data_IF_826467152893
#
_entry.id   IF_826467152893
#
_cell.length_a   1.000
_cell.length_b   1.000
_cell.length_c   1.000
_cell.angle_alpha   90.00
_cell.angle_beta   90.00
_cell.angle_gamma   90.00
#
_symmetry.space_group_name_H-M   'P 1'
#
loop_
_entity.id
_entity.type
_entity.pdbx_description
1 polymer ?
#
# COMPACT_ATOMS: atom_id res chain seq x y z
N UNK A 1 12.91 46.08 -64.95
CA UNK A 1 13.73 45.19 -64.48
C UNK A 1 13.34 44.98 -63.42
N UNK A 2 12.67 44.08 -62.77
CA UNK A 2 11.81 43.62 -61.61
C UNK A 2 13.02 42.73 -60.32
N UNK A 3 13.89 43.00 -59.98
CA UNK A 3 14.58 41.99 -59.31
C UNK A 3 13.79 41.50 -57.52
N UNK A 4 13.51 40.55 -57.47
CA UNK A 4 12.90 39.61 -56.71
C UNK A 4 13.55 39.01 -55.91
N UNK A 5 14.15 39.61 -54.59
CA UNK A 5 14.70 39.06 -53.63
C UNK A 5 14.29 37.85 -52.66
N UNK A 6 14.03 37.03 -52.51
CA UNK A 6 13.58 36.17 -51.82
C UNK A 6 14.66 35.71 -50.64
N UNK A 7 13.91 36.32 -49.47
CA UNK A 7 14.49 36.40 -47.69
C UNK A 7 14.34 34.51 -47.30
N UNK A 8 15.36 34.13 -47.35
CA UNK A 8 14.53 32.42 -46.44
C UNK A 8 14.97 33.11 -45.32
N UNK A 9 14.16 32.53 -44.28
CA UNK A 9 13.98 32.89 -43.07
C UNK A 9 14.29 31.17 -42.52
N UNK A 10 15.09 31.71 -41.31
CA UNK A 10 15.88 30.12 -41.38
C UNK A 10 14.86 30.25 -39.90
N UNK A 11 14.31 29.41 -39.29
CA UNK A 11 13.91 28.94 -38.29
C UNK A 11 14.76 28.40 -37.56
N UNK A 12 15.43 29.12 -36.30
CA UNK A 12 16.23 28.58 -35.45
C UNK A 12 15.49 27.79 -34.57
N UNK A 13 15.52 26.71 -34.53
CA UNK A 13 14.88 25.77 -33.17
C UNK A 13 15.96 25.91 -32.21
N UNK A 14 15.51 26.55 -31.47
CA UNK A 14 16.28 26.53 -29.23
C UNK A 14 15.96 25.37 -29.27
N UNK A 15 17.17 24.87 -29.14
CA UNK A 15 17.23 23.49 -27.89
C UNK A 15 17.17 24.21 -26.29
N UNK A 16 16.11 23.91 -26.01
CA UNK A 16 16.05 24.17 -24.46
C UNK A 16 17.17 23.41 -24.06
N UNK A 17 18.06 23.30 -23.19
CA UNK A 17 19.14 22.95 -22.86
C UNK A 17 18.02 23.05 -21.25
N UNK A 18 17.62 22.19 -21.25
CA UNK A 18 17.14 21.43 -19.46
C UNK A 18 18.38 21.77 -18.86
N UNK A 19 18.41 22.37 -17.78
CA UNK A 19 19.69 22.74 -16.72
C UNK A 19 18.96 21.42 -16.07
N UNK A 20 19.69 20.14 -15.70
CA UNK A 20 19.71 19.37 -14.75
C UNK A 20 19.33 19.88 -13.39
N UNK A 21 18.16 19.89 -13.33
CA UNK A 21 17.30 19.42 -11.84
C UNK A 21 17.46 18.33 -11.61
N UNK A 22 18.27 17.86 -10.95
CA UNK A 22 18.15 16.46 -10.58
C UNK A 22 16.55 15.98 -10.07
N UNK A 23 15.44 15.45 -11.07
CA UNK A 23 14.18 14.85 -11.08
C UNK A 23 14.02 14.10 -9.43
N UNK A 24 13.93 14.79 -8.31
CA UNK A 24 14.12 14.84 -7.03
C UNK A 24 12.32 13.68 -6.62
N UNK A 25 12.41 12.60 -6.74
CA UNK A 25 11.66 11.76 -6.65
C UNK A 25 10.81 11.81 -5.54
N UNK A 26 8.82 12.16 -5.66
CA UNK A 26 8.65 11.37 -4.43
C UNK A 26 9.01 10.58 -3.12
N UNK A 27 9.23 11.19 -2.04
CA UNK A 27 10.02 10.12 -1.36
C UNK A 27 8.53 9.90 -0.04
N UNK A 28 8.72 8.71 -0.29
CA UNK A 28 7.32 7.79 1.11
C UNK A 28 8.09 7.00 1.85
N UNK A 29 7.40 7.42 3.15
CA UNK A 29 7.99 6.39 4.08
C UNK A 29 6.52 5.73 4.73
N UNK A 30 6.96 4.32 4.75
CA UNK A 30 5.79 3.57 5.16
C UNK A 30 6.17 2.96 6.32
N UNK A 31 5.55 3.81 7.34
CA UNK A 31 5.34 2.87 9.09
C UNK A 31 4.30 1.96 9.05
N UNK A 32 4.66 0.68 9.40
CA UNK A 32 3.92 -0.49 9.23
C UNK A 32 4.39 -1.82 9.56
N UNK A 33 3.81 -2.97 8.38
CA UNK A 33 4.14 -4.01 8.78
C UNK A 33 4.02 -5.21 7.57
N UNK A 34 3.15 -6.56 7.18
CA UNK A 34 3.11 -7.27 5.94
C UNK A 34 2.32 -6.77 5.58
N UNK A 35 1.21 -5.90 5.75
CA UNK A 35 0.32 -5.67 5.43
C UNK A 35 0.47 -4.21 4.09
N UNK A 36 1.81 -3.77 4.25
CA UNK A 36 2.37 -2.57 3.56
C UNK A 36 3.50 -2.44 2.87
N UNK A 37 4.41 -3.83 3.53
CA UNK A 37 5.29 -3.78 2.81
C UNK A 37 5.40 -4.86 1.52
N UNK A 38 3.97 -5.49 1.14
CA UNK A 38 3.84 -6.42 -0.01
C UNK A 38 4.22 -6.08 -0.99
N UNK A 39 3.60 -4.52 -1.63
CA UNK A 39 3.29 -3.88 -2.01
C UNK A 39 4.76 -3.58 -3.02
N UNK A 40 5.90 -3.65 -1.78
CA UNK A 40 7.28 -3.02 -2.60
C UNK A 40 7.91 -3.77 -4.05
N UNK A 41 7.13 -5.23 -4.23
CA UNK A 41 7.68 -6.14 -5.80
C UNK A 41 7.31 -4.97 -7.05
N UNK A 42 6.25 -4.45 -6.39
CA UNK A 42 4.86 -4.04 -7.73
C UNK A 42 5.22 -2.43 -7.81
N UNK A 43 4.69 -1.53 -6.79
CA UNK A 43 4.80 -0.18 -7.01
C UNK A 43 5.76 0.69 -7.47
N UNK A 44 7.03 0.79 -7.65
CA UNK A 44 8.28 0.77 -8.38
C UNK A 44 7.69 0.78 -9.80
N UNK A 45 7.48 -0.36 -10.13
CA UNK A 45 7.50 -0.30 -11.84
C UNK A 45 6.13 -0.01 -12.23
N UNK A 46 5.04 0.18 -11.37
CA UNK A 46 4.10 0.87 -11.38
C UNK A 46 3.92 2.29 -11.53
N UNK A 47 5.32 2.74 -10.34
CA UNK A 47 5.83 4.40 -10.38
C UNK A 47 6.05 4.71 -12.03
N UNK A 48 7.31 3.65 -12.28
CA UNK A 48 7.86 4.05 -13.49
C UNK A 48 7.14 3.99 -15.19
N UNK A 49 6.21 3.02 -15.22
CA UNK A 49 5.24 2.97 -16.06
C UNK A 49 4.06 4.40 -16.32
N UNK A 50 4.44 4.92 -14.93
CA UNK A 50 3.45 6.50 -15.01
C UNK A 50 4.71 7.46 -14.92
N UNK A 51 5.64 6.93 -15.20
CA UNK A 51 6.57 8.77 -15.58
C UNK A 51 6.58 9.40 -13.76
N UNK A 52 6.70 8.52 -12.65
CA UNK A 52 6.52 9.04 -11.19
C UNK A 52 7.88 8.29 -10.69
N UNK A 53 8.82 9.55 -10.70
CA UNK A 53 10.00 8.88 -9.68
C UNK A 53 9.69 8.63 -8.52
N UNK A 54 10.28 7.78 -7.73
CA UNK A 54 9.64 7.01 -6.73
C UNK A 54 10.97 6.87 -5.36
N UNK A 55 10.72 7.61 -4.33
CA UNK A 55 12.01 6.59 -3.47
C UNK A 55 10.77 6.02 -2.14
N UNK A 56 10.57 4.92 -2.30
CA UNK A 56 10.20 4.27 -1.30
C UNK A 56 10.58 3.47 -0.05
N UNK A 57 10.76 3.81 1.06
CA UNK A 57 10.90 3.39 2.13
C UNK A 57 10.27 2.57 3.24
N UNK A 58 10.34 1.38 3.48
CA UNK A 58 9.55 0.66 3.91
C UNK A 58 10.29 0.45 5.74
N UNK A 59 9.48 1.06 6.66
CA UNK A 59 9.99 0.52 8.11
C UNK A 59 9.10 -0.70 8.71
N UNK A 60 9.67 -2.32 8.48
CA UNK A 60 9.12 -3.61 8.75
C UNK A 60 9.22 -3.86 10.02
N UNK A 61 7.99 -4.51 10.48
CA UNK A 61 8.28 -5.25 12.14
C UNK A 61 6.84 -6.39 11.73
N UNK A 62 6.66 -7.22 11.41
CA UNK A 62 5.60 -8.12 11.21
C UNK A 62 4.68 -8.02 12.44
N UNK A 63 3.46 -8.15 11.95
CA UNK A 63 1.95 -8.08 12.87
C UNK A 63 2.10 -6.77 13.81
N UNK A 64 3.24 -5.71 13.48
CA UNK A 64 3.41 -3.99 14.04
C UNK A 64 2.14 -3.54 14.52
N UNK A 65 1.36 -3.30 15.42
CA UNK A 65 0.21 -2.09 15.25
C UNK A 65 0.62 -1.15 15.86
N UNK A 66 -0.03 -0.38 15.95
CA UNK A 66 0.15 1.78 16.89
C UNK A 66 1.03 1.30 18.07
N UNK A 67 0.51 0.53 18.96
CA UNK A 67 1.11 0.44 20.35
C UNK A 67 2.54 0.39 20.65
N UNK A 68 2.64 -0.80 19.21
CA UNK A 68 4.21 -1.51 19.43
C UNK A 68 4.90 -0.28 18.77
N UNK A 69 4.33 0.23 17.49
CA UNK A 69 5.23 1.40 17.19
C UNK A 69 5.61 2.68 17.95
N UNK A 70 4.06 2.63 19.17
CA UNK A 70 5.04 3.92 20.25
C UNK A 70 5.94 3.63 21.37
N UNK A 71 5.76 1.57 21.86
CA UNK A 71 6.58 1.08 22.44
C UNK A 71 7.80 1.10 21.55
N UNK A 72 8.17 1.43 20.45
CA UNK A 72 9.62 1.36 19.96
C UNK A 72 9.60 2.76 19.74
N UNK A 73 8.83 3.75 19.73
CA UNK A 73 9.50 4.96 20.34
C UNK A 73 10.19 5.33 21.44
N UNK A 74 9.55 5.02 22.24
CA UNK A 74 10.06 5.02 23.80
C UNK A 74 10.53 4.20 24.32
N UNK A 75 10.93 3.41 23.77
CA UNK A 75 12.17 2.55 23.68
C UNK A 75 13.39 3.03 23.21
N UNK A 76 13.49 3.92 21.80
CA UNK A 76 14.41 4.49 21.52
C UNK A 76 14.88 5.93 22.47
N UNK A 77 14.16 6.41 23.07
CA UNK A 77 14.07 7.32 23.53
C UNK A 77 15.19 6.86 24.77
N UNK A 78 15.09 6.51 25.25
CA UNK A 78 16.19 5.57 26.39
C UNK A 78 17.40 4.81 25.86
N UNK A 79 17.02 4.16 25.23
CA UNK A 79 18.10 3.47 24.07
C UNK A 79 18.56 4.07 22.76
N UNK A 80 19.63 4.75 22.27
CA UNK A 80 19.48 4.96 20.98
C UNK A 80 19.93 4.41 19.79
N UNK A 81 20.61 2.94 20.34
CA UNK A 81 20.87 1.85 19.40
C UNK A 81 20.03 0.93 19.07
N UNK A 82 18.84 1.35 20.04
CA UNK A 82 17.43 0.32 19.72
C UNK A 82 17.36 0.61 17.79
N UNK A 83 17.09 -0.50 17.25
CA UNK A 83 17.01 -0.14 15.75
C UNK A 83 15.71 -1.82 15.70
N UNK A 84 14.92 -1.96 15.91
CA UNK A 84 14.15 -2.86 15.94
C UNK A 84 13.61 -3.08 14.58
N UNK A 85 13.60 -1.72 13.15
CA UNK A 85 12.44 -2.17 12.43
C UNK A 85 14.04 -2.82 11.35
N UNK A 86 13.21 -3.35 10.55
CA UNK A 86 14.06 -3.81 9.25
C UNK A 86 13.64 -2.54 8.38
N UNK A 87 14.53 -1.93 7.93
CA UNK A 87 14.41 -1.12 6.60
C UNK A 87 14.17 -1.87 5.43
N UNK A 88 13.56 -1.49 4.40
CA UNK A 88 13.76 -1.94 2.78
C UNK A 88 13.18 -0.45 2.25
N UNK A 89 14.26 0.00 1.30
CA UNK A 89 14.53 1.18 0.54
C UNK A 89 14.45 0.52 -1.24
N UNK A 90 13.70 1.54 -1.86
CA UNK A 90 13.91 1.38 -3.23
C UNK A 90 13.85 2.57 -3.72
N UNK A 91 14.81 3.07 -4.45
CA UNK A 91 15.25 4.38 -5.07
C UNK A 91 15.64 4.29 -6.21
N UNK A 92 14.59 4.76 -7.20
CA UNK A 92 14.88 4.62 -8.83
C UNK A 92 14.84 3.03 -9.10
N UNK A 93 14.68 2.09 -8.88
CA UNK A 93 14.63 0.72 -8.70
C UNK A 93 15.86 0.12 -8.27
N UNK A 94 16.59 0.85 -7.45
CA UNK A 94 17.87 0.43 -6.62
C UNK A 94 17.31 0.01 -4.99
N UNK A 95 17.73 -1.39 -4.65
CA UNK A 95 17.11 -1.63 -3.53
C UNK A 95 17.98 -1.95 -2.40
N UNK A 96 17.58 -1.44 -1.55
CA UNK A 96 18.95 -1.13 0.02
C UNK A 96 18.09 -1.95 1.30
N UNK A 97 18.58 -2.45 1.74
CA UNK A 97 18.58 -2.67 3.52
C UNK A 97 19.27 -2.72 4.23
N UNK A 98 18.78 -2.39 5.88
CA UNK A 98 19.29 -2.04 6.80
C UNK A 98 18.61 -2.02 8.32
N UNK A 99 19.07 -2.16 8.93
CA UNK A 99 18.03 -1.42 10.35
C UNK A 99 18.05 -0.39 11.16
N UNK A 100 16.76 -0.21 11.49
CA UNK A 100 16.94 1.54 11.92
C UNK A 100 15.73 1.50 12.99
N UNK A 101 15.57 2.78 13.77
CA UNK A 101 14.46 3.25 14.75
C UNK A 101 13.60 4.01 13.59
N UNK A 102 12.19 4.36 14.55
CA UNK A 102 10.90 5.10 13.75
C UNK A 102 11.52 6.56 13.35
N UNK A 103 12.29 7.05 14.98
CA UNK A 103 12.60 8.65 14.90
C UNK A 103 13.96 8.48 14.11
N UNK A 104 14.77 7.77 14.07
CA UNK A 104 15.79 8.40 13.15
C UNK A 104 15.39 7.89 11.14
N UNK A 105 14.25 7.60 10.96
CA UNK A 105 14.08 6.95 9.75
C UNK A 105 12.88 8.39 9.27
N UNK A 106 12.37 8.70 10.24
CA UNK A 106 11.76 10.42 10.34
C UNK A 106 12.59 11.38 9.94
N UNK A 107 13.67 11.13 10.55
CA UNK A 107 14.80 12.28 10.15
C UNK A 107 15.49 11.87 8.96
N UNK A 108 15.64 10.77 8.59
CA UNK A 108 16.49 10.42 7.39
C UNK A 108 16.44 11.20 5.84
N UNK A 109 15.10 11.63 5.26
CA UNK A 109 15.28 12.00 4.37
C UNK A 109 13.93 13.21 5.03
N UNK A 110 13.73 14.23 4.09
CA UNK A 110 12.59 15.38 3.89
C UNK A 110 11.56 14.59 3.22
N UNK A 111 10.83 13.59 3.89
CA UNK A 111 9.87 12.98 3.73
C UNK A 111 8.47 14.02 2.76
N UNK A 112 7.66 13.59 1.43
CA UNK A 112 6.95 13.79 1.04
C UNK A 112 5.59 13.08 1.72
N UNK A 113 5.27 12.01 1.45
CA UNK A 113 4.64 11.32 2.23
C UNK A 113 5.17 10.28 3.25
N UNK A 114 4.31 10.53 4.48
CA UNK A 114 4.70 9.08 5.34
C UNK A 114 3.23 8.26 5.31
N UNK A 115 2.92 7.12 5.41
CA UNK A 115 1.90 6.20 5.68
C UNK A 115 1.87 5.76 7.13
N UNK A 116 0.91 5.26 7.41
CA UNK A 116 0.46 4.73 8.86
C UNK A 116 -0.54 3.54 8.81
N UNK A 117 -0.54 2.71 9.31
CA UNK A 117 -1.61 1.73 9.25
C UNK A 117 -1.63 1.08 10.85
N UNK A 118 -2.85 0.40 11.44
CA UNK A 118 -3.15 -0.23 12.25
C UNK A 118 -2.46 -1.94 11.61
N UNK A 119 -2.69 -2.75 12.63
CA UNK A 119 -1.99 -4.08 12.43
C UNK A 119 -3.39 -4.89 12.19
N UNK A 120 -3.77 -5.42 11.15
CA UNK A 120 -4.84 -6.13 10.51
C UNK A 120 -5.85 -6.64 11.69
N UNK A 121 -5.27 -7.68 12.52
CA UNK A 121 -6.11 -8.17 13.73
C UNK A 121 -6.87 -7.27 14.59
N UNK A 122 -6.67 -5.92 14.85
CA UNK A 122 -6.78 -4.77 15.55
C UNK A 122 -7.52 -3.76 14.68
N UNK A 123 -7.35 -3.64 13.31
CA UNK A 123 -7.74 -3.03 12.45
C UNK A 123 -9.62 -2.54 12.69
N UNK A 124 -10.37 -3.61 13.07
CA UNK A 124 -11.30 -3.49 12.78
C UNK A 124 -12.10 -3.01 14.17
N UNK A 125 -11.13 -2.48 15.04
CA UNK A 125 -11.48 -2.25 16.76
C UNK A 125 -11.26 -0.73 16.96
N UNK A 126 -11.78 0.32 16.85
CA UNK A 126 -11.93 1.78 16.76
C UNK A 126 -11.52 2.15 17.96
N UNK A 127 -11.34 1.52 18.87
CA UNK A 127 -10.30 2.31 20.39
C UNK A 127 -8.85 1.38 20.23
N UNK A 128 -8.78 0.28 19.21
CA UNK A 128 -7.12 0.24 19.33
C UNK A 128 -6.34 1.10 18.67
N UNK A 129 -6.78 1.89 17.86
CA UNK A 129 -6.16 3.37 16.92
C UNK A 129 -5.65 4.50 18.20
N UNK A 130 -6.20 4.46 19.49
CA UNK A 130 -6.25 5.75 20.34
C UNK A 130 -5.67 5.03 21.35
N UNK A 131 -4.58 5.31 22.55
CA UNK A 131 -4.09 7.04 22.19
C UNK A 131 -3.05 6.90 21.40
N UNK A 132 -2.77 4.99 20.59
CA UNK A 132 -0.93 5.03 20.30
C UNK A 132 -1.22 5.28 19.00
N UNK A 133 -2.23 6.03 17.86
CA UNK A 133 -2.36 6.27 16.73
C UNK A 133 -2.01 7.88 16.33
N UNK A 134 -2.94 8.45 17.41
CA UNK A 134 -2.50 9.66 17.72
C UNK A 134 -1.54 10.40 17.74
N UNK A 135 -0.47 9.77 19.06
CA UNK A 135 0.80 9.91 19.39
C UNK A 135 1.56 9.55 17.89
N UNK A 136 1.25 8.86 17.90
CA UNK A 136 2.18 8.38 16.29
C UNK A 136 2.05 9.50 15.40
N UNK A 137 0.86 9.99 15.24
CA UNK A 137 1.03 11.16 14.54
C UNK A 137 1.26 12.39 14.14
N UNK A 138 1.45 12.60 16.16
CA UNK A 138 2.36 13.73 16.75
C UNK A 138 3.55 13.64 16.83
N UNK A 139 3.83 12.48 16.55
CA UNK A 139 5.63 12.05 16.29
C UNK A 139 5.95 12.41 15.21
N UNK A 140 5.17 12.16 13.65
CA UNK A 140 5.50 12.48 12.83
C UNK A 140 5.53 13.55 12.60
N UNK A 141 4.64 14.55 12.48
CA UNK A 141 4.60 16.38 12.30
C UNK A 141 5.63 16.43 12.92
N UNK A 142 6.17 16.29 14.47
CA UNK A 142 7.33 17.10 15.06
C UNK A 142 8.72 16.24 14.46
N UNK A 143 8.95 15.61 13.97
CA UNK A 143 10.08 14.87 13.21
C UNK A 143 10.12 15.04 11.36
N UNK A 144 8.99 15.42 10.83
CA UNK A 144 8.80 15.13 9.60
C UNK A 144 7.85 16.16 9.09
N UNK A 145 8.26 17.62 9.81
CA UNK A 145 6.68 18.03 9.71
C UNK A 145 5.88 18.37 8.22
N UNK A 146 6.66 18.63 7.61
CA UNK A 146 6.74 19.00 5.99
C UNK A 146 5.97 17.34 5.18
N UNK A 147 5.98 16.25 6.06
CA UNK A 147 5.47 14.98 5.79
C UNK A 147 3.94 15.12 5.31
N UNK A 148 3.32 14.83 4.46
CA UNK A 148 1.55 14.77 4.50
C UNK A 148 1.34 13.17 4.73
N UNK A 149 0.85 13.00 6.35
CA UNK A 149 0.47 11.68 6.77
C UNK A 149 -0.84 11.06 5.99
N UNK A 150 -0.73 9.57 5.21
CA UNK A 150 -1.77 9.41 4.63
C UNK A 150 -2.18 8.05 5.81
N UNK A 151 -3.24 7.47 5.83
CA UNK A 151 -3.75 6.55 6.84
C UNK A 151 -3.74 5.08 5.63
N UNK A 152 -3.30 4.07 5.80
CA UNK A 152 -3.40 2.86 4.41
C UNK A 152 -4.76 1.75 5.57
N UNK A 153 -5.44 1.84 4.83
CA UNK A 153 -6.40 0.86 5.33
C UNK A 153 -6.20 -0.52 4.72
N UNK A 154 -6.52 -1.04 5.24
CA UNK A 154 -6.41 -2.44 5.47
C UNK A 154 -7.30 -3.47 5.03
N UNK A 155 -7.29 -4.77 4.81
CA UNK A 155 -8.59 -5.47 4.26
C UNK A 155 -8.65 -6.75 5.33
N UNK A 156 -10.28 -7.19 4.91
CA UNK A 156 -10.80 -8.55 5.72
C UNK A 156 -10.29 -9.78 5.08
N UNK A 157 -10.08 -10.51 6.15
CA UNK A 157 -10.01 -11.74 6.13
C UNK A 157 -10.22 -12.71 4.78
N UNK A 158 -10.25 -13.75 4.51
CA UNK A 158 -10.61 -14.97 4.10
C UNK A 158 -11.49 -15.73 4.87
N UNK A 159 -13.02 -16.31 4.74
CA UNK A 159 -13.92 -17.13 5.77
C UNK A 159 -12.85 -18.03 6.34
N UNK A 160 -11.91 -18.65 5.65
CA UNK A 160 -11.02 -19.33 5.86
C UNK A 160 -10.16 -18.97 7.62
N UNK A 161 -10.04 -17.55 7.98
CA UNK A 161 -9.46 -17.70 8.90
C UNK A 161 -9.95 -17.80 10.12
N UNK A 162 -9.62 -18.78 11.14
CA UNK A 162 -10.55 -19.30 12.30
C UNK A 162 -10.41 -17.87 13.42
N UNK A 163 -9.96 -16.48 13.15
CA UNK A 163 -9.89 -15.78 13.70
C UNK A 163 -11.52 -14.93 13.77
N UNK A 164 -12.20 -15.44 12.43
CA UNK A 164 -12.87 -14.42 12.21
C UNK A 164 -14.14 -15.24 13.08
N UNK A 165 -14.14 -16.44 12.72
CA UNK A 165 -15.21 -17.60 13.83
C UNK A 165 -15.22 -16.92 15.29
N UNK A 166 -13.89 -17.15 15.63
CA UNK A 166 -13.38 -16.11 17.10
C UNK A 166 -13.98 -15.16 17.79
N UNK A 167 -14.30 -14.29 16.29
CA UNK A 167 -14.31 -12.97 16.99
C UNK A 167 -16.11 -13.00 16.62
N UNK A 168 -16.50 -13.77 15.98
CA UNK A 168 -18.20 -13.69 15.52
C UNK A 168 -18.69 -13.45 14.54
N UNK A 169 -18.21 -13.22 13.54
CA UNK A 169 -18.41 -12.25 12.28
C UNK A 169 -17.57 -12.96 11.30
N UNK A 170 -18.25 -12.50 10.08
CA UNK A 170 -17.79 -12.87 8.78
C UNK A 170 -16.56 -11.90 7.80
N UNK A 171 -16.28 -11.94 6.61
CA UNK A 171 -15.40 -11.01 6.04
C UNK A 171 -15.95 -9.87 5.69
N UNK A 172 -17.01 -9.78 5.31
CA UNK A 172 -17.70 -8.43 4.79
C UNK A 172 -18.31 -7.51 6.45
N UNK A 173 -18.17 -8.41 7.86
CA UNK A 173 -18.88 -7.27 8.69
C UNK A 173 -17.02 -6.89 9.33
N UNK A 174 -15.93 -7.84 9.04
CA UNK A 174 -15.23 -7.62 9.24
C UNK A 174 -14.65 -6.00 8.48
N UNK A 175 -14.72 -6.20 6.86
CA UNK A 175 -14.78 -5.25 6.63
C UNK A 175 -15.33 -3.70 6.72
N UNK A 176 -16.90 -3.48 7.17
CA UNK A 176 -17.50 -2.56 7.61
C UNK A 176 -17.08 -2.39 8.93
N UNK A 177 -16.25 -2.89 9.67
CA UNK A 177 -15.32 -2.64 10.74
C UNK A 177 -14.35 -1.82 10.91
N UNK A 178 -13.85 -2.19 9.96
CA UNK A 178 -12.33 -1.50 9.41
C UNK A 178 -12.64 -0.51 8.93
N UNK A 179 -13.21 -0.52 8.06
CA UNK A 179 -13.03 0.68 7.11
C UNK A 179 -13.89 2.03 8.01
N UNK A 180 -15.02 1.72 9.00
CA UNK A 180 -14.99 2.47 9.97
C UNK A 180 -14.74 2.89 10.49
N UNK A 181 -13.56 2.46 11.54
CA UNK A 181 -12.73 2.36 12.33
C UNK A 181 -11.64 3.17 11.57
N UNK A 182 -10.96 2.98 10.37
CA UNK A 182 -9.76 3.83 9.64
C UNK A 182 -10.81 5.02 8.94
N UNK A 183 -12.32 5.43 8.19
CA UNK A 183 -12.72 6.57 8.32
C UNK A 183 -12.73 7.18 9.76
N UNK A 184 -12.99 6.97 11.05
CA UNK A 184 -13.05 7.59 11.99
C UNK A 184 -11.79 8.49 12.47
N UNK A 185 -10.47 7.14 12.10
CA UNK A 185 -9.54 7.69 12.66
C UNK A 185 -8.91 8.84 11.96
N UNK A 186 -8.51 8.42 10.72
CA UNK A 186 -8.16 9.24 9.63
C UNK A 186 -9.11 10.90 9.60
N UNK A 187 -10.49 11.28 10.08
CA UNK A 187 -11.23 12.29 9.90
C UNK A 187 -10.86 12.97 11.03
N UNK A 188 -10.67 12.12 12.14
CA UNK A 188 -10.18 12.87 13.52
C UNK A 188 -9.17 13.87 13.61
N UNK A 189 -8.24 13.23 12.80
CA UNK A 189 -7.00 13.83 11.91
C UNK A 189 -6.37 14.33 11.12
N UNK A 190 -7.84 14.62 10.53
CA UNK A 190 -7.05 15.41 9.08
C UNK A 190 -5.95 14.80 7.84
N UNK A 191 -6.58 13.43 8.05
CA UNK A 191 -5.71 12.70 6.84
C UNK A 191 -6.65 12.24 5.85
N UNK A 192 -6.04 11.78 4.63
CA UNK A 192 -6.61 11.10 3.44
C UNK A 192 -6.36 9.41 3.52
N UNK A 193 -7.11 8.56 3.28
CA UNK A 193 -6.57 7.45 3.18
C UNK A 193 -6.71 6.43 2.14
N UNK A 194 -5.91 5.48 2.00
CA UNK A 194 -5.69 4.45 0.46
C UNK A 194 -6.82 3.50 1.27
N UNK A 195 -7.54 3.27 0.28
CA UNK A 195 -8.93 2.42 0.74
C UNK A 195 -8.44 1.42 -0.09
N UNK A 196 -7.24 0.50 0.61
CA UNK A 196 -6.83 -0.45 -0.25
C UNK A 196 -8.40 -1.58 0.09
N UNK A 197 -8.59 -1.35 1.60
CA UNK A 197 -9.59 -2.68 2.24
C UNK A 197 -10.55 -2.53 0.95
N UNK A 198 -11.20 -1.14 0.86
CA UNK A 198 -12.59 -1.05 -0.16
C UNK A 198 -12.31 -1.76 -1.48
N UNK A 199 -10.94 -1.23 -1.67
CA UNK A 199 -10.53 -2.04 -3.42
C UNK A 199 -10.64 -3.47 -3.56
N UNK A 200 -10.48 -4.45 -2.67
CA UNK A 200 -10.94 -5.83 -2.17
C UNK A 200 -11.91 -5.77 -1.89
N UNK A 201 -12.71 -5.66 -0.87
CA UNK A 201 -14.19 -5.41 -1.25
C UNK A 201 -14.99 -5.02 -2.13
N UNK A 202 -14.66 -4.11 -3.17
CA UNK A 202 -14.85 -3.82 -4.78
C UNK A 202 -14.79 -5.02 -5.83
N UNK A 203 -13.77 -5.52 -5.70
CA UNK A 203 -12.87 -6.96 -6.15
C UNK A 203 -14.06 -8.49 -5.85
N UNK A 204 -14.45 -8.04 -4.65
CA UNK A 204 -15.36 -9.47 -4.40
C UNK A 204 -16.53 -9.66 -4.80
N UNK A 205 -17.47 -8.72 -5.03
CA UNK A 205 -18.30 -7.59 -5.38
C UNK A 205 -18.15 -7.75 -6.98
N UNK A 206 -17.75 -7.34 -7.54
CA UNK A 206 -17.49 -7.45 -9.27
C UNK A 206 -16.66 -8.67 -9.92
N UNK A 207 -16.48 -9.77 -9.28
CA UNK A 207 -15.90 -11.08 -9.38
C UNK A 207 -16.86 -11.41 -8.61
N UNK A 208 -17.34 -12.41 -8.37
CA UNK A 208 -17.91 -13.48 -7.27
C UNK A 208 -17.11 -14.25 -6.51
N UNK A 209 -16.59 -13.90 -5.70
CA UNK A 209 -15.21 -14.97 -5.21
C UNK A 209 -16.31 -16.32 -4.42
N UNK A 210 -16.12 -17.31 -4.89
CA UNK A 210 -16.69 -18.26 -4.41
C UNK A 210 -15.77 -19.08 -3.63
N UNK A 211 -15.99 -19.13 -2.65
CA UNK A 211 -15.00 -19.68 -1.98
C UNK A 211 -15.24 -21.56 -1.68
N UNK A 212 -15.04 -22.14 -2.24
CA UNK A 212 -15.35 -23.91 -2.54
C UNK A 212 -14.34 -24.37 -1.16
N UNK A 213 -14.50 -25.91 -0.72
CA UNK A 213 -13.97 -26.38 0.29
C UNK A 213 -12.30 -26.40 0.07
N UNK A 214 -12.02 -26.14 -1.39
CA UNK A 214 -10.67 -26.22 -1.07
C UNK A 214 -10.40 -25.20 -2.23
N UNK A 215 -10.61 -24.07 -2.14
CA UNK A 215 -9.80 -23.19 -3.13
C UNK A 215 -10.46 -21.90 -2.84
N UNK A 216 -9.49 -20.23 -2.99
CA UNK A 216 -10.18 -19.24 -2.75
C UNK A 216 -10.98 -18.47 -3.66
N UNK A 217 -11.31 -19.36 -4.86
CA UNK A 217 -12.27 -18.54 -5.72
C UNK A 217 -12.12 -17.63 -6.24
N UNK A 218 -10.67 -17.40 -6.46
CA UNK A 218 -10.29 -15.88 -7.17
C UNK A 218 -10.08 -15.01 -6.85
N UNK A 219 -10.20 -14.87 -4.93
CA UNK A 219 -10.02 -13.64 -4.51
C UNK A 219 -8.29 -13.08 -4.25
N UNK A 220 -8.01 -11.65 -4.13
CA UNK A 220 -6.84 -11.44 -4.22
C UNK A 220 -6.28 -11.80 -3.15
N UNK A 221 -6.65 -11.61 -1.93
CA UNK A 221 -6.42 -12.64 -0.39
C UNK A 221 -5.90 -13.93 -0.26
N UNK A 222 -5.12 -14.32 0.56
CA UNK A 222 -5.16 -15.90 0.65
C UNK A 222 -4.29 -16.55 -0.45
N UNK A 223 -3.91 -17.99 0.25
CA UNK A 223 -2.81 -18.57 -0.75
C UNK A 223 -1.23 -17.94 -1.48
N UNK A 224 -1.18 -17.16 -0.49
CA UNK A 224 0.16 -16.98 -1.04
C UNK A 224 1.59 -17.48 -0.99
N UNK A 225 2.52 -17.48 -1.80
CA UNK A 225 3.59 -18.18 -2.14
C UNK A 225 3.71 -19.91 -2.35
N UNK A 226 1.61 -20.72 -2.67
CA UNK A 226 1.84 -21.61 -2.66
C UNK A 226 1.22 -21.89 -4.33
N UNK A 227 1.24 -22.91 -4.77
CA UNK A 227 0.71 -23.78 -5.91
C UNK A 227 -1.32 -24.22 -5.37
N UNK A 228 -1.87 -23.83 -6.17
CA UNK A 228 -2.99 -24.03 -5.67
C UNK A 228 -3.59 -25.10 -5.24
N UNK A 229 -3.23 -26.54 -5.55
CA UNK A 229 -3.36 -27.57 -5.02
C UNK A 229 -2.50 -28.05 -3.74
N UNK A 230 -1.41 -27.05 -3.30
CA UNK A 230 -0.91 -27.01 -1.71
C UNK A 230 -1.39 -26.49 -0.76
N UNK A 231 -2.60 -25.49 -1.35
CA UNK A 231 -3.20 -24.66 -0.36
C UNK A 231 -4.31 -25.50 0.87
N UNK A 232 -4.34 -26.23 0.18
CA UNK A 232 -5.51 -27.20 0.97
C UNK A 232 -5.13 -28.79 1.05
N UNK A 233 -5.58 -29.12 2.56
CA UNK A 233 -5.22 -30.57 2.53
C UNK A 233 -6.05 -31.22 3.82
N UNK A 234 -6.26 -32.52 3.78
CA UNK A 234 -7.77 -32.84 4.53
C UNK A 234 -6.90 -33.09 6.10
N UNK A 235 -7.87 -33.06 7.04
CA UNK A 235 -7.42 -32.86 8.41
C UNK A 235 -7.79 -34.22 8.54
N UNK A 236 -7.80 -34.67 9.98
CA UNK A 236 -8.47 -35.99 10.81
C UNK A 236 -9.44 -36.58 10.28
N UNK A 237 -10.81 -35.72 10.56
CA UNK A 237 -11.57 -35.81 9.99
C UNK A 237 -12.23 -35.42 8.28
N UNK A 238 -11.04 -36.12 7.62
CA UNK A 238 -11.64 -35.47 6.36
C UNK A 238 -12.12 -34.39 5.68
N UNK A 239 -12.01 -33.00 6.42
CA UNK A 239 -12.47 -31.96 5.91
C UNK A 239 -11.47 -31.13 5.51
N UNK A 240 -11.63 -30.55 4.42
CA UNK A 240 -10.44 -29.78 3.29
C UNK A 240 -10.28 -28.52 4.69
N UNK A 241 -8.83 -28.28 4.77
CA UNK A 241 -8.52 -26.60 5.82
C UNK A 241 -7.37 -26.53 5.15
N UNK A 242 -7.24 -25.08 5.36
CA UNK A 242 -5.96 -24.61 4.56
C UNK A 242 -4.85 -24.86 4.84
N UNK A 243 -3.87 -24.76 4.16
CA UNK A 243 -2.23 -25.49 4.61
C UNK A 243 -1.49 -24.21 4.21
N UNK A 244 -1.97 -22.65 3.71
CA UNK A 244 -1.48 -22.13 3.60
C UNK A 244 -2.11 -20.50 3.90
N UNK A 245 -1.43 -19.56 3.94
CA UNK A 245 -1.74 -18.13 4.40
C UNK A 245 -2.70 -17.63 3.77
N UNK A 246 -3.88 -17.42 4.78
CA UNK A 246 -5.57 -17.29 4.66
C UNK A 246 -5.89 -15.70 4.92
N UNK A 247 -4.73 -14.31 4.78
CA UNK A 247 -5.20 -13.26 5.20
C UNK A 247 -4.20 -12.27 4.60
N UNK A 248 -3.10 -12.66 4.29
CA UNK A 248 -2.19 -12.38 3.32
C UNK A 248 -2.71 -11.92 1.97
N UNK A 249 -2.19 -10.91 1.59
CA UNK A 249 -2.60 -10.84 -0.10
C UNK A 249 -1.41 -11.86 -0.96
N UNK A 250 -2.58 -12.66 -2.20
CA UNK A 250 -1.46 -13.31 -2.63
C UNK A 250 -0.63 -12.05 -4.09
N UNK A 251 0.05 -13.25 -4.46
CA UNK A 251 1.09 -12.03 -5.75
C UNK A 251 -0.11 -10.92 -6.93
N UNK A 252 -1.18 -11.42 -7.09
CA UNK A 252 -2.35 -10.52 -7.63
C UNK A 252 -3.07 -9.20 -6.84
N UNK A 253 -3.23 -9.40 -5.59
CA UNK A 253 -3.27 -8.39 -4.45
C UNK A 253 -2.01 -7.34 -4.29
N UNK A 254 -0.85 -8.11 -4.44
CA UNK A 254 0.22 -7.34 -4.16
C UNK A 254 0.24 -6.47 -5.08
N UNK A 255 0.07 -6.35 -6.23
CA UNK A 255 0.18 -6.08 -7.89
C UNK A 255 -1.28 -4.64 -7.36
N UNK A 256 -2.15 -5.74 -6.94
CA UNK A 256 -3.76 -4.75 -7.10
C UNK A 256 -3.35 -3.63 -5.83
N UNK A 257 -2.78 -4.11 -4.81
CA UNK A 257 -2.86 -2.77 -4.02
C UNK A 257 -1.80 -1.54 -4.31
N UNK A 258 -0.38 -1.87 -5.28
CA UNK A 258 0.16 -0.80 -6.12
C UNK A 258 -0.34 0.14 -6.87
N UNK A 259 -1.49 -0.33 -7.60
CA UNK A 259 -2.35 0.36 -8.26
C UNK A 259 -3.33 1.43 -7.59
N UNK A 260 -3.77 0.87 -6.70
CA UNK A 260 -4.25 2.05 -5.21
C UNK A 260 -3.76 2.64 -4.90
N UNK A 261 -2.72 2.47 -4.30
CA UNK A 261 -1.46 3.42 -4.32
C UNK A 261 -1.47 4.37 -4.92
N UNK A 262 -0.69 4.02 -5.97
CA UNK A 262 -0.84 4.97 -7.13
C UNK A 262 -2.17 6.22 -7.44
N UNK A 263 -2.90 5.77 -7.70
CA UNK A 263 -4.23 6.47 -7.60
C UNK A 263 -4.49 7.28 -6.55
N UNK A 264 -4.28 6.60 -5.61
CA UNK A 264 -4.65 7.39 -4.33
C UNK A 264 -3.29 8.70 -3.96
N UNK A 265 -2.06 8.57 -4.03
CA UNK A 265 -0.77 9.70 -3.67
C UNK A 265 -0.48 10.34 -4.95
N UNK A 266 -0.84 9.36 -6.28
CA UNK A 266 -0.75 10.68 -7.13
C UNK A 266 -1.76 10.55 -8.62
N UNK A 267 -1.46 12.11 -9.35
CA UNK A 267 -2.20 12.49 -10.40
C UNK A 267 -2.16 11.76 -11.52
N UNK A 268 -2.03 10.66 -11.50
CA UNK A 268 -1.81 9.38 -12.84
C UNK A 268 -2.95 9.10 -12.92
N UNK A 269 -3.34 8.68 -14.61
CA UNK A 269 -4.01 7.71 -15.24
C UNK A 269 -3.70 6.38 -14.99
N UNK A 270 -4.05 5.60 -14.88
CA UNK A 270 -3.32 4.53 -14.69
C UNK A 270 -4.09 3.19 -15.58
N UNK A 271 -4.68 3.87 -16.84
CA UNK A 271 -4.92 3.34 -17.92
C UNK A 271 -3.59 3.10 -19.06
N UNK A 272 -2.85 4.06 -18.86
CA UNK A 272 -1.23 4.42 -19.19
C UNK A 272 0.02 3.18 -18.58
N UNK A 273 -0.33 2.53 -17.69
CA UNK A 273 0.35 1.62 -16.51
C UNK A 273 0.08 0.17 -17.67
N UNK A 274 1.16 -0.40 -18.45
CA UNK A 274 1.75 -1.21 -19.06
C UNK A 274 1.99 -2.21 -18.21
N UNK A 275 2.94 -2.08 -17.37
CA UNK A 275 3.39 -3.02 -16.41
C UNK A 275 2.33 -4.20 -16.18
N UNK A 276 2.34 -5.14 -16.10
CA UNK A 276 1.20 -5.98 -15.36
C UNK A 276 2.35 -7.70 -15.23
N UNK A 277 2.11 -8.18 -13.98
CA UNK A 277 2.81 -9.42 -13.56
C UNK A 277 2.60 -10.56 -14.68
N UNK A 278 2.95 -11.89 -15.00
CA UNK A 278 2.66 -12.47 -15.65
C UNK A 278 1.48 -13.33 -15.37
N UNK A 279 1.38 -13.69 -13.70
CA UNK A 279 0.13 -14.27 -13.27
C UNK A 279 -1.28 -13.27 -12.74
N UNK A 280 -0.56 -12.28 -13.79
CA UNK A 280 -2.27 -11.47 -13.78
C UNK A 280 -3.25 -11.75 -15.26
N UNK A 281 -3.84 -11.67 -15.50
CA UNK A 281 -4.99 -11.45 -16.95
C UNK A 281 -5.18 -10.22 -17.26
N UNK A 282 -4.82 -9.63 -18.47
CA UNK A 282 -5.27 -8.83 -19.08
C UNK A 282 -6.61 -8.05 -18.92
N UNK A 283 -7.77 -9.40 -18.50
CA UNK A 283 -9.05 -8.50 -18.04
C UNK A 283 -8.88 -8.56 -16.41
N UNK A 284 -7.96 -9.23 -15.61
CA UNK A 284 -7.96 -9.05 -14.13
C UNK A 284 -6.99 -7.65 -14.06
N UNK A 285 -6.49 -7.00 -15.01
CA UNK A 285 -5.29 -6.05 -14.49
C UNK A 285 -6.66 -4.69 -15.00
N UNK A 286 -7.23 -4.89 -15.85
CA UNK A 286 -8.45 -3.65 -16.55
C UNK A 286 -9.21 -3.77 -15.29
N UNK A 287 -9.58 -4.87 -14.96
CA UNK A 287 -10.64 -4.42 -13.54
C UNK A 287 -10.20 -3.65 -12.53
N UNK A 288 -9.10 -3.87 -11.97
CA UNK A 288 -7.73 -3.45 -11.11
C UNK A 288 -7.74 -2.24 -10.79
N UNK A 289 -7.53 -1.99 -12.49
CA UNK A 289 -7.22 -0.51 -13.12
C UNK A 289 -8.64 0.80 -12.84
N UNK A 290 -9.62 -0.11 -12.99
CA UNK A 290 -10.79 0.38 -13.13
C UNK A 290 -11.64 0.70 -11.73
N UNK A 291 -11.57 -0.44 -10.63
CA UNK A 291 -11.34 -0.34 -9.36
C UNK A 291 -10.63 0.51 -8.99
N UNK A 292 -8.73 0.88 -8.77
CA UNK A 292 -8.51 1.99 -8.06
C UNK A 292 -8.57 3.45 -8.34
N UNK A 293 -9.51 3.69 -10.04
CA UNK A 293 -9.53 4.84 -10.76
C UNK A 293 -10.74 5.29 -9.77
N UNK A 294 -11.85 4.39 -9.98
CA UNK A 294 -13.04 5.15 -9.72
C UNK A 294 -13.02 5.74 -7.83
N UNK A 295 -12.12 4.87 -6.77
CA UNK A 295 -12.04 4.93 -5.72
C UNK A 295 -10.98 6.03 -5.28
N UNK A 296 -10.64 6.83 -6.52
CA UNK A 296 -9.50 7.89 -6.60
C UNK A 296 -10.58 8.86 -6.51
N UNK A 297 -12.21 9.16 -7.36
CA UNK A 297 -12.64 10.01 -7.60
C UNK A 297 -14.09 9.90 -5.96
N UNK A 298 -13.88 9.06 -5.66
CA UNK A 298 -15.21 9.69 -4.48
C UNK A 298 -14.66 10.13 -3.70
N UNK A 299 -15.46 11.04 -3.36
CA UNK A 299 -15.34 11.99 -2.33
C UNK A 299 -14.96 11.33 -0.95
N UNK A 300 -14.59 11.70 0.15
CA UNK A 300 -14.58 10.71 1.31
C UNK A 300 -15.25 11.76 2.10
N UNK A 301 -16.49 11.33 2.36
CA UNK A 301 -17.50 12.24 3.70
C UNK A 301 -16.54 11.93 4.71
#
# INVERSE_FOLDING_TARGET
VCCLLSGILATVLGCKSSSGEDEKGTKVLMIGNSFSICLMPHLPKVAEDCGVPLDLCSLYIGGCSLERHMDNVRSNAVNAAFKPYRMDRCTLGERTQGKINVCDALKLEAWDVVTIQQASHYSWKPESFHPHGDQLVAKIRELAPQAKIVVQETWSYTPWDKRLKEWGFGPDEMYEKLHAAYGAFATKNGHSVIPFGTAVQEWRRRLPVTYTENSFGGDVVGGRNRAKEDCFKRDADYKWVPNCDVFHLNERGEYFQALVWMASLFDVDLKEVGYKPPFVTDDEAKLMKEIAAELKETPRR
#
